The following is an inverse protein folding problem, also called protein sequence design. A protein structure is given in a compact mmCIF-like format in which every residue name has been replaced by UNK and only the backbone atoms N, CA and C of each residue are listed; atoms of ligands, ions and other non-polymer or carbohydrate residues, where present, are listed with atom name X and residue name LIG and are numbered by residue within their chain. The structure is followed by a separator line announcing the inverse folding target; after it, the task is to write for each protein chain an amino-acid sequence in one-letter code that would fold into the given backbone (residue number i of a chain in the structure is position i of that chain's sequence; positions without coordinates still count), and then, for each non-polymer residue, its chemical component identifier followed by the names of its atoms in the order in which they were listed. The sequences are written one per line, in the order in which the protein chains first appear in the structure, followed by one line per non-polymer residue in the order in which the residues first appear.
data_IF_692633908033
#
_entry.id   IF_692633908033
#
_cell.length_a   1.000
_cell.length_b   1.000
_cell.length_c   1.000
_cell.angle_alpha   90.00
_cell.angle_beta   90.00
_cell.angle_gamma   90.00
#
_symmetry.space_group_name_H-M   'P 1'
#
loop_
_entity.id
_entity.type
_entity.pdbx_description
1 polymer ?
#
# COMPACT_ATOMS: atom_id res chain seq x y z
N UNK A 1 14.02 31.63 6.41
CA UNK A 1 13.75 29.78 7.27
C UNK A 1 14.04 28.72 5.67
N UNK A 2 15.06 28.07 5.94
CA UNK A 2 15.21 27.19 4.77
C UNK A 2 13.89 26.17 4.37
N UNK A 3 13.16 26.17 3.40
CA UNK A 3 12.20 25.59 3.46
C UNK A 3 12.56 24.03 3.67
N UNK A 4 12.37 23.37 4.43
CA UNK A 4 12.56 21.71 4.57
C UNK A 4 11.84 21.16 3.38
N UNK A 5 13.04 20.29 3.24
CA UNK A 5 12.51 19.39 2.13
C UNK A 5 11.36 18.17 2.58
N UNK A 6 10.40 18.11 1.64
CA UNK A 6 9.20 16.96 2.39
C UNK A 6 10.30 15.48 1.70
N UNK A 7 10.16 14.57 2.48
CA UNK A 7 10.56 13.44 1.58
C UNK A 7 9.34 12.32 1.71
N UNK A 8 9.79 11.53 0.13
CA UNK A 8 8.56 10.61 -0.08
C UNK A 8 8.68 9.08 -0.48
N UNK A 9 8.92 8.35 0.39
CA UNK A 9 9.00 6.86 -0.03
C UNK A 9 8.02 6.28 -0.85
N UNK A 10 8.11 5.50 -2.21
CA UNK A 10 7.44 4.96 -3.07
C UNK A 10 8.16 3.63 -3.09
N UNK A 11 7.50 2.07 -3.19
CA UNK A 11 7.59 0.76 -3.65
C UNK A 11 7.71 0.44 -5.17
N UNK A 12 8.38 0.27 -5.84
CA UNK A 12 8.36 -0.16 -7.08
C UNK A 12 8.49 -1.75 -7.42
N UNK A 13 7.99 -2.41 -7.95
CA UNK A 13 8.03 -3.83 -8.43
C UNK A 13 7.18 -3.79 -9.90
N UNK A 14 8.21 -3.66 -10.85
CA UNK A 14 7.65 -3.45 -12.21
C UNK A 14 7.99 -4.40 -13.59
N UNK A 15 8.23 -5.52 -13.60
CA UNK A 15 8.60 -6.62 -14.35
C UNK A 15 7.97 -6.55 -15.72
N UNK A 16 6.54 -5.94 -15.93
CA UNK A 16 5.78 -5.75 -17.04
C UNK A 16 6.35 -4.21 -17.64
N UNK A 17 6.82 -3.28 -16.72
CA UNK A 17 7.22 -1.84 -17.67
C UNK A 17 5.71 -1.57 -17.27
N UNK A 18 4.60 -1.63 -16.29
CA UNK A 18 3.47 -1.21 -16.66
C UNK A 18 2.95 -0.36 -15.36
N UNK A 19 3.70 -0.70 -14.31
CA UNK A 19 3.21 -0.70 -13.09
C UNK A 19 4.04 1.14 -12.62
N UNK A 20 4.97 1.57 -13.05
CA UNK A 20 5.56 2.52 -12.47
C UNK A 20 4.69 4.16 -13.24
N UNK A 21 3.57 4.07 -14.25
CA UNK A 21 2.40 4.79 -14.54
C UNK A 21 2.25 5.93 -13.33
N UNK A 22 1.29 4.54 -12.54
CA UNK A 22 0.31 4.63 -11.49
C UNK A 22 1.20 5.36 -10.41
N UNK A 23 3.00 5.22 -10.13
CA UNK A 23 3.20 6.15 -9.62
C UNK A 23 4.07 7.39 -9.88
N UNK A 24 4.11 7.63 -11.33
CA UNK A 24 3.87 8.82 -12.06
C UNK A 24 2.72 9.53 -11.79
N UNK A 25 1.45 8.98 -12.03
CA UNK A 25 0.25 9.93 -11.50
C UNK A 25 0.57 10.15 -10.21
N UNK A 26 1.01 9.67 -9.14
CA UNK A 26 0.77 9.60 -7.79
C UNK A 26 1.96 10.90 -7.69
N UNK A 27 3.36 11.04 -8.09
CA UNK A 27 3.93 11.77 -8.20
C UNK A 27 3.70 12.86 -8.57
N UNK A 28 3.03 13.43 -9.98
CA UNK A 28 2.08 14.55 -10.36
C UNK A 28 1.33 15.28 -9.38
N UNK A 29 0.60 14.34 -8.60
CA UNK A 29 -0.89 14.71 -7.94
C UNK A 29 0.07 15.58 -6.82
N UNK A 30 1.48 14.60 -6.08
CA UNK A 30 1.78 15.35 -5.12
C UNK A 30 2.65 16.86 -5.22
N UNK A 31 3.22 17.56 -6.79
CA UNK A 31 3.97 18.26 -7.04
C UNK A 31 2.67 19.35 -8.19
N UNK A 32 1.35 18.65 -8.47
CA UNK A 32 0.57 19.58 -8.46
C UNK A 32 0.15 20.40 -7.13
N UNK A 33 -0.06 19.76 -6.10
CA UNK A 33 -0.59 20.15 -4.99
C UNK A 33 -0.15 20.72 -3.81
N UNK A 34 1.68 20.72 -3.82
CA UNK A 34 2.19 21.12 -2.90
C UNK A 34 3.29 22.72 -3.43
N UNK A 35 3.56 23.23 -2.58
CA UNK A 35 4.57 24.13 -2.66
C UNK A 35 5.92 23.96 -1.99
N UNK A 36 5.88 22.97 -1.22
CA UNK A 36 7.40 22.75 -0.65
C UNK A 36 8.41 22.01 -1.62
N UNK A 37 9.80 21.82 -1.42
CA UNK A 37 10.68 20.97 -1.84
C UNK A 37 10.21 19.54 -1.39
N UNK A 38 9.74 18.61 -2.34
CA UNK A 38 9.95 17.62 -2.50
C UNK A 38 10.82 16.68 -3.27
N UNK A 39 11.52 15.73 -2.48
CA UNK A 39 12.64 14.52 -2.85
C UNK A 39 11.24 13.37 -2.73
N UNK A 40 11.23 12.24 -3.96
CA UNK A 40 10.78 11.18 -3.75
C UNK A 40 12.26 10.02 -3.68
N UNK A 41 12.34 9.32 -2.86
CA UNK A 41 12.67 8.24 -2.84
C UNK A 41 12.56 6.63 -3.28
N UNK A 42 12.51 6.71 -4.44
CA UNK A 42 11.77 5.40 -5.01
C UNK A 42 13.20 3.77 -4.64
N UNK A 43 12.13 3.06 -3.84
CA UNK A 43 12.89 1.95 -3.63
C UNK A 43 12.15 0.73 -4.77
N UNK A 44 13.13 0.21 -5.32
CA UNK A 44 13.04 -0.94 -6.31
C UNK A 44 14.24 -1.93 -6.06
N UNK A 45 14.21 -2.88 -7.25
CA UNK A 45 14.56 -3.50 -7.69
C UNK A 45 15.37 -3.64 -9.37
N UNK A 46 15.35 -5.11 -9.96
CA UNK A 46 16.09 -4.96 -11.16
C UNK A 46 14.82 -4.76 -12.13
N UNK A 47 13.34 -4.88 -11.60
CA UNK A 47 12.13 -4.87 -12.71
C UNK A 47 12.10 -3.81 -13.15
N UNK A 48 12.60 -2.37 -12.53
CA UNK A 48 12.52 -1.55 -12.87
C UNK A 48 13.53 -0.71 -13.48
N UNK A 49 12.90 -0.42 -15.07
CA UNK A 49 13.90 -0.05 -16.32
C UNK A 49 14.39 1.55 -16.12
N UNK A 50 15.17 1.58 -17.14
CA UNK A 50 15.86 2.90 -16.97
C UNK A 50 15.09 3.85 -17.82
N UNK A 51 14.53 3.61 -18.39
CA UNK A 51 13.47 4.25 -19.41
C UNK A 51 12.09 4.41 -18.40
N UNK A 52 11.85 3.89 -17.67
CA UNK A 52 10.78 4.04 -16.54
C UNK A 52 10.99 5.43 -15.58
N UNK A 53 12.69 4.74 -14.95
CA UNK A 53 13.11 6.04 -14.00
C UNK A 53 13.20 7.06 -14.45
N UNK A 54 13.85 7.15 -15.86
CA UNK A 54 13.61 8.64 -16.78
C UNK A 54 12.08 9.01 -16.43
N UNK A 55 11.61 8.30 -16.53
CA UNK A 55 10.18 9.37 -16.89
C UNK A 55 9.43 9.49 -15.51
N UNK A 56 10.12 8.84 -14.28
CA UNK A 56 9.65 9.27 -13.23
C UNK A 56 10.69 10.18 -12.80
N UNK A 57 11.60 10.73 -12.91
CA UNK A 57 12.52 11.89 -12.34
C UNK A 57 11.98 12.78 -13.61
N UNK A 58 11.82 12.69 -14.95
CA UNK A 58 10.87 13.98 -15.20
C UNK A 58 9.51 14.30 -15.18
N UNK A 59 8.88 13.23 -14.19
CA UNK A 59 7.58 13.78 -13.83
C UNK A 59 7.86 14.74 -12.88
N UNK A 60 8.59 14.20 -11.95
CA UNK A 60 8.70 15.22 -10.61
C UNK A 60 9.59 16.65 -10.88
N UNK A 61 10.50 16.61 -11.95
CA UNK A 61 11.43 17.67 -11.81
C UNK A 61 10.68 18.97 -13.07
N UNK A 62 9.47 18.21 -13.51
CA UNK A 62 8.35 19.43 -14.20
C UNK A 62 8.05 20.33 -13.66
N UNK A 63 7.76 20.07 -11.74
CA UNK A 63 7.77 20.98 -11.03
C UNK A 63 8.72 21.36 -10.33
N UNK A 64 9.74 20.82 -10.30
CA UNK A 64 11.04 21.22 -9.38
C UNK A 64 11.48 19.87 -8.31
N UNK A 65 10.85 19.14 -8.41
CA UNK A 65 10.90 17.75 -7.52
C UNK A 65 11.92 16.78 -7.67
N UNK A 66 12.22 16.62 -6.83
CA UNK A 66 13.83 15.36 -6.95
C UNK A 66 13.27 13.73 -7.00
N UNK A 67 13.59 12.91 -7.63
CA UNK A 67 13.97 11.61 -7.40
C UNK A 67 15.23 11.18 -7.24
N UNK A 68 15.41 10.29 -6.36
CA UNK A 68 16.24 9.31 -6.08
C UNK A 68 15.57 8.04 -5.92
N UNK A 69 16.44 7.45 -6.53
CA UNK A 69 16.51 5.66 -6.61
C UNK A 69 16.97 5.02 -5.88
N UNK A 70 16.30 4.08 -5.15
CA UNK A 70 17.26 3.23 -4.06
C UNK A 70 17.19 1.65 -4.11
N UNK A 71 18.07 1.04 -4.59
CA UNK A 71 18.18 -0.46 -5.26
C UNK A 71 18.42 -1.21 -4.16
N UNK A 72 16.69 -1.93 -3.80
CA UNK A 72 16.63 -2.76 -2.90
C UNK A 72 17.01 -4.00 -2.71
N UNK A 73 17.59 -4.76 -4.00
CA UNK A 73 18.16 -6.25 -4.61
C UNK A 73 18.38 -7.01 -3.26
N UNK A 74 19.64 -6.13 -2.58
CA UNK A 74 19.81 -6.79 -1.70
C UNK A 74 19.23 -7.30 -0.47
N UNK A 75 18.73 -6.23 -0.18
CA UNK A 75 17.78 -6.64 1.06
C UNK A 75 17.06 -7.30 0.74
N UNK A 76 16.08 -7.28 -0.32
CA UNK A 76 15.23 -8.43 -0.89
C UNK A 76 15.96 -10.12 -1.02
N UNK A 77 17.45 -9.71 -1.30
CA UNK A 77 17.78 -11.37 -1.63
C UNK A 77 18.04 -11.66 0.48
N UNK A 78 18.60 -11.26 0.86
CA UNK A 78 18.64 -10.90 1.89
C UNK A 78 17.65 -11.64 2.82
N UNK A 79 16.20 -11.11 2.60
CA UNK A 79 15.16 -11.65 3.03
C UNK A 79 14.60 -12.99 2.49
N UNK A 80 14.87 -13.23 0.66
CA UNK A 80 14.47 -14.35 0.75
C UNK A 80 15.21 -15.74 0.90
N UNK A 81 16.58 -15.50 1.19
CA UNK A 81 17.57 -16.57 2.01
C UNK A 81 16.98 -16.85 3.06
N UNK A 82 15.95 -16.25 3.76
CA UNK A 82 15.35 -16.67 5.84
C UNK A 82 14.00 -17.06 5.35
N UNK A 83 13.19 -16.80 4.21
CA UNK A 83 11.95 -16.69 4.10
C UNK A 83 11.72 -17.16 2.65
N UNK A 84 10.37 -17.81 1.96
CA UNK A 84 9.98 -18.09 0.73
C UNK A 84 9.39 -17.16 0.49
N UNK A 85 10.17 -15.53 -0.45
CA UNK A 85 9.13 -14.59 -0.66
C UNK A 85 7.88 -14.79 -1.40
N UNK A 86 8.26 -15.77 -2.14
CA UNK A 86 6.58 -16.21 -3.49
C UNK A 86 5.79 -16.43 -2.56
N UNK A 87 5.67 -17.40 -1.74
CA UNK A 87 5.07 -17.89 -0.81
C UNK A 87 4.60 -17.35 0.29
N UNK A 88 5.15 -16.05 0.86
CA UNK A 88 4.62 -15.06 1.58
C UNK A 88 3.54 -14.27 1.28
N UNK A 89 4.49 -13.64 0.20
CA UNK A 89 3.50 -12.53 -0.87
C UNK A 89 1.70 -13.02 -1.48
N UNK A 90 1.75 -14.32 -1.91
CA UNK A 90 0.75 -14.62 -2.64
C UNK A 90 0.21 -14.26 -3.83
N UNK A 91 -0.60 -13.24 -3.67
CA UNK A 91 -1.29 -12.66 -4.50
C UNK A 91 -0.64 -11.08 -5.00
N UNK A 92 0.13 -10.79 -3.78
CA UNK A 92 0.73 -9.61 -4.14
C UNK A 92 2.20 -9.84 -4.91
N UNK A 93 2.61 -8.52 -5.21
CA UNK A 93 4.28 -8.40 -5.72
C UNK A 93 4.76 -8.68 -4.60
N UNK A 94 5.99 -8.62 -4.68
CA UNK A 94 7.74 -8.66 -4.49
C UNK A 94 7.47 -7.33 -3.49
N UNK A 95 6.86 -5.99 -4.60
CA UNK A 95 7.18 -4.73 -4.04
C UNK A 95 6.58 -4.83 -2.79
N UNK A 96 5.67 -5.36 -2.16
CA UNK A 96 4.66 -5.25 -1.43
C UNK A 96 5.62 -5.18 -0.11
N UNK A 97 7.16 -5.90 -0.50
CA UNK A 97 8.19 -5.99 1.17
C UNK A 97 9.02 -4.90 0.90
N UNK A 98 9.24 -4.01 -0.40
CA UNK A 98 10.23 -3.01 -0.14
C UNK A 98 10.16 -1.73 0.83
N UNK A 99 9.24 -1.79 1.40
CA UNK A 99 9.01 -0.81 2.73
C UNK A 99 9.19 -0.98 3.71
N UNK A 100 9.85 -2.28 4.21
CA UNK A 100 10.31 -3.42 5.34
C UNK A 100 11.44 -2.69 5.03
N UNK A 101 12.45 -2.06 4.18
CA UNK A 101 13.53 -2.18 3.78
C UNK A 101 13.89 -0.44 4.25
N UNK A 102 12.48 0.56 4.01
CA UNK A 102 12.66 1.88 4.31
C UNK A 102 13.67 2.23 5.51
N UNK A 103 14.13 1.83 6.78
CA UNK A 103 14.68 1.90 7.67
C UNK A 103 16.19 1.61 7.90
N UNK A 104 16.39 0.89 6.54
CA UNK A 104 17.97 0.15 6.80
C UNK A 104 18.16 1.06 5.62
N UNK A 105 17.59 1.46 4.75
CA UNK A 105 18.20 2.09 3.39
C UNK A 105 18.18 3.39 2.96
N UNK A 106 17.18 4.14 3.76
CA UNK A 106 17.18 5.72 3.97
C UNK A 106 18.05 6.28 5.31
N UNK A 107 18.72 7.20 5.14
CA UNK A 107 19.32 7.96 6.47
C UNK A 107 18.89 9.28 6.24
N UNK A 108 17.59 8.75 6.91
CA UNK A 108 16.83 10.20 7.19
C UNK A 108 15.65 9.84 8.44
N UNK A 109 15.26 11.07 9.15
CA UNK A 109 14.82 10.94 10.47
C UNK A 109 13.52 10.71 10.54
N UNK A 110 12.91 10.98 9.48
CA UNK A 110 11.31 11.01 9.13
C UNK A 110 11.37 11.05 7.19
N UNK A 111 10.27 10.17 7.11
CA UNK A 111 9.86 9.80 5.67
C UNK A 111 8.48 9.66 5.97
N UNK A 112 7.85 10.38 4.80
CA UNK A 112 6.18 9.57 4.14
C UNK A 112 6.14 8.35 3.48
N UNK A 113 5.36 7.92 3.62
CA UNK A 113 5.65 6.47 2.81
C UNK A 113 4.45 6.42 1.99
N UNK A 114 4.04 6.41 0.53
CA UNK A 114 2.83 6.33 -0.27
C UNK A 114 2.81 4.67 -0.73
N UNK A 115 1.93 4.49 -1.08
CA UNK A 115 1.81 3.15 -2.38
C UNK A 115 1.66 3.82 -3.28
N UNK A 116 1.72 3.65 -4.12
CA UNK A 116 1.73 4.04 -5.66
C UNK A 116 0.66 4.08 -6.56
N UNK A 117 -0.70 3.23 -5.68
CA UNK A 117 -1.76 3.20 -5.95
C UNK A 117 -3.11 4.40 -5.24
N UNK A 118 -1.72 5.29 -5.35
CA UNK A 118 -2.57 6.64 -4.15
C UNK A 118 -2.68 8.45 -5.34
N UNK A 119 -2.97 9.07 -5.33
CA UNK A 119 -3.72 10.13 -5.40
C UNK A 119 -3.79 11.24 -4.13
N UNK A 120 -3.03 12.11 -4.26
CA UNK A 120 -2.71 13.48 -3.31
C UNK A 120 -3.46 14.77 -3.87
N UNK A 121 -4.27 14.92 -3.01
CA UNK A 121 -4.76 15.82 -3.66
C UNK A 121 -5.31 17.17 -2.52
N UNK A 122 -4.30 17.25 -2.03
CA UNK A 122 -4.25 18.17 -0.54
C UNK A 122 -2.31 18.51 -0.51
N UNK A 123 -2.14 20.11 0.24
CA UNK A 123 -1.18 19.78 0.11
C UNK A 123 -0.41 18.66 1.51
N UNK A 124 0.29 18.27 0.67
CA UNK A 124 1.20 16.83 1.32
C UNK A 124 2.38 17.50 2.38
N UNK A 125 2.51 18.55 2.73
CA UNK A 125 2.81 19.01 3.85
C UNK A 125 2.32 18.93 5.35
N UNK A 126 0.69 19.26 5.19
CA UNK A 126 -0.09 18.89 6.05
C UNK A 126 -0.03 17.14 6.74
N UNK A 127 0.50 16.67 6.18
CA UNK A 127 0.81 14.82 6.21
C UNK A 127 2.16 15.18 7.49
N UNK A 128 3.41 15.81 6.33
CA UNK A 128 4.52 16.11 7.22
C UNK A 128 4.73 16.82 8.45
N UNK A 129 4.08 17.93 8.42
CA UNK A 129 3.68 18.65 9.69
C UNK A 129 3.14 18.07 11.01
N UNK A 130 3.03 17.04 10.68
CA UNK A 130 2.22 16.15 12.12
C UNK A 130 3.48 15.82 13.05
N UNK A 131 3.05 16.08 14.27
CA UNK A 131 4.05 15.70 15.62
C UNK A 131 3.70 14.21 15.87
N UNK A 132 5.07 13.21 15.45
CA UNK A 132 4.69 12.04 15.79
C UNK A 132 4.99 11.91 17.36
N UNK A 133 5.53 12.55 18.08
CA UNK A 133 6.06 12.62 19.60
C UNK A 133 6.64 11.03 19.19
N UNK A 134 6.55 10.26 20.50
CA UNK A 134 7.13 9.07 20.41
C UNK A 134 6.84 8.28 19.64
N UNK A 135 5.87 8.49 18.80
CA UNK A 135 4.93 6.87 17.86
C UNK A 135 6.39 6.91 16.53
N UNK A 136 6.69 5.58 16.58
CA UNK A 136 7.01 5.41 15.33
C UNK A 136 6.59 5.76 14.33
N UNK A 137 5.03 5.49 13.99
CA UNK A 137 4.39 5.56 12.62
C UNK A 137 2.99 6.54 13.05
N UNK A 138 2.69 7.39 12.43
CA UNK A 138 1.27 7.76 11.77
C UNK A 138 0.68 7.39 10.81
N UNK A 139 -0.22 6.73 10.83
CA UNK A 139 -1.29 6.23 9.95
C UNK A 139 -2.65 6.31 9.92
N UNK A 140 -3.42 5.99 8.66
CA UNK A 140 -5.28 6.06 9.08
C UNK A 140 -5.35 4.40 9.51
N UNK A 141 -6.35 4.72 10.24
CA UNK A 141 -7.08 3.22 10.87
C UNK A 141 -8.31 2.36 9.84
N UNK A 142 -7.93 1.62 9.49
CA UNK A 142 -8.53 0.54 8.37
C UNK A 142 -9.15 0.25 8.82
N UNK A 143 -10.65 0.98 8.24
CA UNK A 143 -12.17 1.06 8.60
C UNK A 143 -12.59 -0.42 7.85
N UNK A 144 -12.23 -1.21 7.12
CA UNK A 144 -13.00 -1.76 6.31
C UNK A 144 -12.01 -3.32 7.18
N UNK A 145 -11.13 -3.41 7.91
CA UNK A 145 -10.95 -4.65 8.84
C UNK A 145 -11.53 -4.32 10.05
N UNK A 146 -11.41 -3.21 10.76
CA UNK A 146 -11.77 -3.02 11.63
C UNK A 146 -13.44 -2.95 11.53
N UNK A 147 -14.10 -2.59 10.71
CA UNK A 147 -15.52 -2.64 10.75
C UNK A 147 -16.08 -4.90 10.66
N UNK A 148 -15.11 -4.89 10.08
CA UNK A 148 -15.63 -6.63 9.92
C UNK A 148 -15.43 -7.42 10.74
N UNK A 149 -14.46 -7.06 11.95
CA UNK A 149 -13.96 -7.48 13.04
C UNK A 149 -15.60 -7.00 14.24
N UNK A 150 -15.90 -6.09 14.28
CA UNK A 150 -16.95 -5.58 14.50
C UNK A 150 -18.21 -6.72 14.49
N UNK A 151 -18.13 -6.90 13.45
CA UNK A 151 -19.41 -7.87 12.85
C UNK A 151 -19.92 -9.43 12.68
N UNK A 152 -18.36 -9.87 12.84
CA UNK A 152 -18.13 -11.23 12.79
C UNK A 152 -16.76 -11.70 13.75
N UNK A 153 -16.93 -11.34 15.17
CA UNK A 153 -15.88 -12.15 16.20
C UNK A 153 -15.12 -13.50 15.93
N UNK A 154 -16.23 -14.50 14.84
CA UNK A 154 -16.01 -15.55 14.81
C UNK A 154 -14.85 -15.93 13.29
N UNK A 155 -15.11 -14.76 12.52
CA UNK A 155 -14.64 -14.37 10.70
C UNK A 155 -12.70 -15.12 11.41
N UNK A 156 -12.57 -15.52 9.58
CA UNK A 156 -11.32 -15.71 9.74
C UNK A 156 -10.18 -14.76 9.99
N UNK A 157 -10.65 -13.44 10.01
CA UNK A 157 -9.42 -12.89 10.29
C UNK A 157 -9.53 -12.11 11.63
N UNK A 158 -10.58 -12.59 12.66
CA UNK A 158 -10.22 -12.20 13.87
C UNK A 158 -9.56 -13.29 14.57
N UNK A 159 -9.82 -14.63 13.92
CA UNK A 159 -8.80 -15.72 14.45
C UNK A 159 -6.89 -15.15 13.94
N UNK A 160 -6.73 -14.87 12.83
CA UNK A 160 -5.69 -14.58 12.14
C UNK A 160 -5.33 -13.30 13.33
N UNK A 161 -5.86 -12.12 13.78
CA UNK A 161 -5.81 -11.08 14.44
C UNK A 161 -5.32 -11.89 15.70
N UNK A 162 -5.74 -12.29 16.49
CA UNK A 162 -5.59 -13.03 17.93
C UNK A 162 -4.61 -13.89 18.01
N UNK A 163 -4.11 -14.59 16.80
CA UNK A 163 -2.61 -15.16 16.54
C UNK A 163 -1.52 -14.76 16.66
N UNK A 164 -1.60 -13.86 15.75
CA UNK A 164 -0.65 -12.51 15.59
C UNK A 164 -0.55 -11.60 16.53
N UNK A 165 -1.50 -11.73 17.67
CA UNK A 165 -1.62 -10.77 19.21
C UNK A 165 -1.77 -9.07 18.46
N UNK A 166 -2.66 -8.75 17.04
CA UNK A 166 -2.84 -7.43 16.98
C UNK A 166 -4.14 -7.07 17.34
N UNK A 167 -4.70 -6.33 17.71
CA UNK A 167 -5.59 -5.44 18.04
C UNK A 167 -6.64 -4.58 17.01
N UNK A 168 -7.72 -4.90 16.88
CA UNK A 168 -8.49 -4.61 15.45
C UNK A 168 -8.33 -3.25 15.61
N UNK A 169 -8.92 -2.62 16.65
CA UNK A 169 -9.74 -1.14 16.63
C UNK A 169 -7.66 -0.25 16.97
N UNK A 170 -6.68 -0.98 17.00
CA UNK A 170 -5.52 -0.07 16.06
C UNK A 170 -5.00 -0.44 15.05
N UNK A 171 -5.49 -1.35 14.18
CA UNK A 171 -4.99 -1.91 13.17
C UNK A 171 -5.36 -0.75 12.01
N UNK A 172 -4.33 -0.26 10.92
CA UNK A 172 -4.21 0.73 10.40
C UNK A 172 -3.53 0.11 8.93
N UNK A 173 -4.01 1.41 7.99
CA UNK A 173 -3.55 1.02 6.77
C UNK A 173 -2.35 1.47 6.39
N UNK A 174 -1.45 0.52 6.30
CA UNK A 174 -0.09 0.96 5.65
C UNK A 174 0.20 1.35 4.46
N UNK A 175 -0.73 2.13 3.46
CA UNK A 175 -0.67 2.77 2.43
C UNK A 175 -0.13 4.22 2.35
N UNK A 176 -0.30 4.79 3.00
CA UNK A 176 -0.25 6.08 3.52
C UNK A 176 0.08 6.32 4.87
N UNK A 177 1.46 6.74 5.14
CA UNK A 177 1.67 6.79 6.73
C UNK A 177 2.90 7.66 6.62
N UNK A 178 3.07 8.33 7.82
CA UNK A 178 4.70 9.17 8.54
C UNK A 178 4.91 8.69 9.20
N UNK A 179 6.68 8.00 8.90
CA UNK A 179 7.62 7.34 9.88
C UNK A 179 8.50 7.37 10.68
N UNK A 180 8.81 8.01 11.93
CA UNK A 180 9.99 8.12 12.25
C UNK A 180 10.96 7.30 12.41
N UNK A 181 12.06 7.53 11.58
CA UNK A 181 12.84 6.36 10.89
C UNK A 181 13.96 6.31 12.40
N UNK A 182 14.38 7.87 13.02
CA UNK A 182 14.93 7.48 14.14
C UNK A 182 14.45 6.56 15.22
N UNK A 183 13.14 6.82 15.76
CA UNK A 183 12.54 6.17 16.38
C UNK A 183 13.01 4.61 16.24
N UNK A 184 12.44 4.28 15.21
CA UNK A 184 12.11 3.05 14.30
C UNK A 184 13.43 2.37 14.56
N UNK A 185 14.62 2.78 14.12
CA UNK A 185 15.91 2.27 14.02
C UNK A 185 16.51 2.16 15.97
N UNK A 186 16.29 3.04 16.59
CA UNK A 186 16.37 3.36 17.77
C UNK A 186 15.84 1.90 18.63
N UNK A 187 14.17 2.24 18.53
CA UNK A 187 13.57 1.00 19.47
C UNK A 187 13.86 -0.97 18.89
N UNK A 188 14.13 -1.01 17.35
CA UNK A 188 14.47 -2.24 16.23
C UNK A 188 15.09 -2.61 15.67
N UNK A 189 15.42 -3.36 16.13
CA UNK A 189 16.25 -4.46 14.47
C UNK A 189 15.04 -5.07 13.38
N UNK A 190 14.56 -3.45 12.99
CA UNK A 190 13.27 -3.60 11.73
C UNK A 190 12.82 -4.86 11.24
N UNK A 191 14.61 -5.42 10.72
CA UNK A 191 14.70 -6.46 9.47
C UNK A 191 14.73 -7.84 10.08
N UNK A 192 15.14 -7.63 11.14
CA UNK A 192 15.09 -8.93 12.04
C UNK A 192 13.71 -9.19 12.84
N UNK A 193 13.30 -8.03 13.25
CA UNK A 193 11.65 -8.37 13.76
C UNK A 193 10.67 -9.06 12.66
N UNK A 194 11.39 -8.22 11.32
CA UNK A 194 10.43 -8.80 10.50
C UNK A 194 10.58 -10.23 10.01
N UNK A 195 11.52 -10.65 10.16
CA UNK A 195 12.06 -12.08 9.71
C UNK A 195 11.08 -13.30 10.61
N UNK A 196 11.41 -12.63 11.90
CA UNK A 196 10.91 -13.32 13.28
C UNK A 196 9.21 -13.37 12.89
N UNK A 197 8.67 -12.54 12.02
CA UNK A 197 6.99 -12.12 12.74
C UNK A 197 6.68 -13.25 10.79
N UNK A 198 7.49 -13.18 9.95
CA UNK A 198 7.28 -13.84 8.62
C UNK A 198 7.54 -15.31 8.95
N UNK A 199 9.17 -15.64 9.69
CA UNK A 199 9.28 -16.94 9.93
C UNK A 199 7.90 -17.69 10.87
N UNK A 200 7.04 -16.47 11.86
CA UNK A 200 5.72 -17.26 13.06
C UNK A 200 4.81 -17.48 12.24
N UNK A 201 4.40 -16.48 11.70
CA UNK A 201 3.41 -15.69 10.81
C UNK A 201 2.72 -16.06 9.46
N UNK A 202 3.79 -16.75 8.86
CA UNK A 202 3.73 -16.65 7.34
C UNK A 202 2.29 -17.08 6.78
N UNK A 203 2.04 -18.24 7.61
CA UNK A 203 0.74 -18.93 7.11
C UNK A 203 -0.57 -18.47 7.29
N UNK A 204 -0.55 -16.86 8.34
CA UNK A 204 -1.48 -16.20 9.35
C UNK A 204 -1.98 -15.25 8.55
N UNK A 205 -0.86 -14.36 7.91
CA UNK A 205 -1.06 -12.92 7.13
C UNK A 205 -1.78 -13.05 6.27
N UNK A 206 -3.15 -11.91 5.57
CA UNK A 206 -3.33 -11.60 4.77
C UNK A 206 -3.00 -10.50 3.85
N UNK A 207 -2.18 -9.65 4.34
CA UNK A 207 -1.46 -8.43 4.00
C UNK A 207 0.25 -8.53 4.69
N UNK A 208 0.91 -8.97 3.94
CA UNK A 208 2.09 -9.52 5.01
C UNK A 208 2.84 -8.50 5.42
N UNK A 209 3.26 -7.25 4.64
CA UNK A 209 3.54 -5.73 4.89
C UNK A 209 2.93 -5.44 6.06
N UNK A 210 1.43 -4.89 6.13
CA UNK A 210 0.30 -4.23 6.89
C UNK A 210 0.39 -5.13 8.22
N UNK A 211 0.28 -6.66 8.22
CA UNK A 211 0.27 -7.42 9.42
C UNK A 211 1.35 -7.19 10.15
N UNK A 212 2.50 -6.95 9.78
CA UNK A 212 3.50 -7.15 10.39
C UNK A 212 3.59 -5.33 11.11
N UNK A 213 3.65 -4.66 10.42
CA UNK A 213 3.53 -3.08 10.97
C UNK A 213 2.39 -2.96 12.01
N UNK A 214 1.76 -3.69 11.63
CA UNK A 214 0.17 -3.57 12.66
C UNK A 214 0.82 -4.31 13.66
N UNK A 215 1.61 -5.45 14.20
CA UNK A 215 1.85 -5.90 14.66
C UNK A 215 2.73 -5.78 16.17
N UNK A 216 3.90 -4.69 15.20
CA UNK A 216 4.97 -4.51 15.77
C UNK A 216 4.72 -2.56 16.44
N UNK A 217 3.91 -1.91 15.73
CA UNK A 217 3.47 -0.81 15.78
C UNK A 217 2.60 -0.23 16.26
N UNK A 218 1.60 -0.92 16.34
CA UNK A 218 0.11 -1.11 17.40
C UNK A 218 -0.01 -0.01 18.79
N UNK A 219 0.98 -0.08 19.45
CA UNK A 219 1.31 0.23 20.93
C UNK A 219 1.97 1.84 20.74
N UNK A 220 2.48 1.69 18.89
CA UNK A 220 3.38 3.45 18.74
C UNK A 220 2.97 3.94 17.61
N UNK A 221 1.77 3.82 17.13
CA UNK A 221 1.20 4.67 15.55
C UNK A 221 -0.11 5.43 16.78
N UNK A 222 0.38 6.52 15.71
CA UNK A 222 -0.78 7.99 15.89
C UNK A 222 -1.50 7.23 14.78
N UNK A 223 -2.65 7.09 15.58
CA UNK A 223 -3.68 7.17 14.32
C UNK A 223 -4.63 8.59 14.43
N UNK A 224 -4.15 8.73 13.01
CA UNK A 224 -4.70 10.25 12.23
C UNK A 224 -6.13 10.23 10.99
N UNK A 225 -6.54 11.69 11.05
CA UNK A 225 -7.29 11.73 10.18
C UNK A 225 -7.87 10.84 9.17
N UNK A 226 -8.72 10.14 8.87
CA UNK A 226 -9.31 9.38 8.13
C UNK A 226 -8.79 10.51 6.17
N UNK A 227 -8.77 11.73 5.90
CA UNK A 227 -8.58 12.58 5.06
C UNK A 227 -7.10 12.09 4.21
N UNK A 228 -6.24 11.63 5.00
CA UNK A 228 -5.18 11.47 4.55
C UNK A 228 -4.56 9.73 3.96
N UNK A 229 -5.87 9.18 4.12
CA UNK A 229 -6.10 8.00 3.36
C UNK A 229 -7.54 7.64 3.49
N UNK A 230 -8.11 8.31 2.38
CA UNK A 230 -9.67 8.17 1.84
C UNK A 230 -9.87 6.50 0.98
N UNK A 231 -10.46 5.64 0.61
CA UNK A 231 -10.45 4.72 0.01
C UNK A 231 -11.30 5.21 -0.94
N UNK A 232 -11.29 4.81 -2.46
CA UNK A 232 -11.86 5.50 -3.81
C UNK A 232 -13.43 4.62 -3.59
N UNK A 233 -14.27 6.01 -4.31
CA UNK A 233 -15.63 5.27 -4.01
C UNK A 233 -16.28 5.86 -2.66
N UNK A 234 -15.99 6.26 -1.08
CA UNK A 234 -16.07 6.88 -0.01
C UNK A 234 -17.24 7.92 -0.37
N UNK A 235 -18.11 7.95 -0.23
CA UNK A 235 -19.28 9.10 -0.12
C UNK A 235 -19.74 9.95 0.85
N UNK A 236 -19.90 10.99 1.20
CA UNK A 236 -19.73 11.60 2.03
C UNK A 236 -21.77 11.13 2.79
N UNK A 237 -21.82 11.86 4.08
CA UNK A 237 -23.25 11.99 5.09
C UNK A 237 -24.35 11.61 3.18
N UNK A 238 -24.21 12.97 2.48
CA UNK A 238 -25.15 13.08 1.34
C UNK A 238 -24.87 11.98 -0.01
N UNK A 239 -24.11 11.25 0.17
CA UNK A 239 -23.87 10.59 -0.86
C UNK A 239 -23.13 11.14 -2.09
N UNK A 240 -22.53 12.23 -1.69
CA UNK A 240 -21.46 13.30 -3.01
C UNK A 240 -20.23 12.92 -2.47
N UNK A 241 -19.36 12.56 -3.21
CA UNK A 241 -18.37 12.18 -3.17
C UNK A 241 -16.76 14.06 -3.89
N UNK A 242 -16.28 14.27 -2.15
CA UNK A 242 -15.42 15.62 -2.63
C UNK A 242 -14.44 15.16 -2.42
N UNK A 243 -13.59 15.17 -3.77
CA UNK A 243 -12.17 15.10 -3.50
C UNK A 243 -11.16 15.99 -2.81
N UNK A 244 -11.63 17.14 -2.59
CA UNK A 244 -10.55 17.94 -2.34
C UNK A 244 -9.78 17.93 -1.10
N UNK A 245 -9.08 18.32 -1.13
CA UNK A 245 -8.54 18.16 0.50
C UNK A 245 -8.15 16.81 1.49
N UNK A 246 -7.77 15.72 0.43
CA UNK A 246 -7.77 14.38 0.40
C UNK A 246 -6.93 13.62 -0.50
N UNK A 247 -6.06 12.34 0.38
CA UNK A 247 -5.15 11.59 -0.18
C UNK A 247 -6.64 10.32 -0.71
N UNK A 248 -6.04 10.21 -2.21
CA UNK A 248 -7.31 8.83 -2.24
C UNK A 248 -6.63 7.90 -2.25
N UNK A 249 -7.01 6.42 -1.82
CA UNK A 249 -6.05 5.36 -2.30
C UNK A 249 -6.84 4.29 -2.69
N UNK A 250 -6.42 3.67 -3.88
CA UNK A 250 -6.94 3.24 -5.11
C UNK A 250 -6.67 1.34 -4.66
N UNK A 251 -7.05 1.13 -3.62
CA UNK A 251 -7.12 -0.01 -2.88
C UNK A 251 -7.90 -1.36 -3.86
N UNK A 252 -8.70 -1.24 -3.86
CA UNK A 252 -10.38 -1.80 -4.75
C UNK A 252 -10.62 -1.75 -5.70
N UNK A 253 -11.01 -0.48 -6.15
CA UNK A 253 -11.34 0.06 -7.09
C UNK A 253 -10.08 0.95 -7.72
N UNK A 254 -8.96 -0.02 -8.86
CA UNK A 254 -8.33 0.32 -9.44
C UNK A 254 -8.77 1.32 -10.69
N UNK A 255 -8.74 2.54 -10.87
CA UNK A 255 -9.54 3.14 -11.97
C UNK A 255 -8.96 2.03 -13.66
N UNK A 256 -7.51 2.27 -13.39
CA UNK A 256 -6.40 1.81 -14.77
C UNK A 256 -7.17 0.43 -15.02
N UNK A 257 -7.95 -0.39 -14.02
CA UNK A 257 -8.78 -1.96 -14.39
C UNK A 257 -10.34 -1.75 -14.67
N UNK A 258 -10.41 -1.00 -14.13
CA UNK A 258 -12.29 -0.61 -14.46
C UNK A 258 -12.35 0.64 -14.10
N UNK A 259 -12.52 1.55 -15.51
CA UNK A 259 -12.91 2.97 -15.34
C UNK A 259 -14.51 3.18 -15.11
N UNK A 260 -15.16 3.76 -13.86
CA UNK A 260 -16.11 4.36 -13.85
C UNK A 260 -16.07 5.90 -14.33
N UNK A 261 -16.73 6.35 -14.99
CA UNK A 261 -16.76 7.04 -15.67
C UNK A 261 -17.11 8.43 -14.56
N UNK A 262 -18.30 8.38 -13.59
CA UNK A 262 -19.18 9.30 -12.90
C UNK A 262 -18.17 8.83 -11.00
N UNK A 263 -17.51 8.10 -11.35
CA UNK A 263 -16.20 8.20 -9.52
C UNK A 263 -15.57 9.50 -10.43
N UNK A 264 -15.83 10.51 -9.43
CA UNK A 264 -14.56 11.66 -9.38
C UNK A 264 -13.16 11.42 -8.66
N UNK A 265 -12.97 10.24 -7.95
CA UNK A 265 -11.75 10.20 -7.90
C UNK A 265 -10.86 9.29 -8.65
N UNK A 266 -11.65 8.29 -9.56
CA UNK A 266 -11.20 7.85 -10.55
C UNK A 266 -11.30 8.90 -11.69
N UNK A 267 -11.84 9.86 -11.99
CA UNK A 267 -11.73 11.23 -12.85
C UNK A 267 -9.65 11.57 -12.58
N UNK A 268 -10.27 12.10 -10.92
CA UNK A 268 -9.02 12.47 -10.38
C UNK A 268 -7.30 12.37 -10.70
N UNK A 269 -7.93 10.64 -10.48
CA UNK A 269 -6.10 9.85 -11.26
C UNK A 269 -6.06 9.85 -13.00
N UNK A 270 -6.96 9.91 -13.45
CA UNK A 270 -7.06 10.32 -14.87
C UNK A 270 -6.22 11.65 -15.06
N UNK A 271 -6.72 12.53 -14.47
CA UNK A 271 -6.29 13.98 -14.34
C UNK A 271 -4.63 13.61 -14.49
N UNK A 272 -3.81 13.19 -12.96
CA UNK A 272 -2.53 13.19 -13.31
C UNK A 272 -1.82 12.39 -13.71
N UNK A 273 -2.50 10.83 -14.51
CA UNK A 273 -2.33 10.50 -15.19
C UNK A 273 -1.89 10.93 -16.51
N UNK A 274 -2.75 11.74 -17.38
CA UNK A 274 -2.48 12.80 -18.49
C UNK A 274 -1.10 14.17 -17.74
N UNK A 275 -0.71 14.40 -16.65
CA UNK A 275 0.11 15.11 -16.47
C UNK A 275 1.46 14.53 -16.21
N UNK A 276 1.67 13.25 -16.20
CA UNK A 276 2.59 12.51 -15.94
C UNK A 276 3.62 12.46 -17.18
N UNK A 277 4.47 12.04 -17.53
CA UNK A 277 5.70 11.67 -18.71
C UNK A 277 4.40 10.27 -19.45
N UNK A 278 4.20 9.81 -19.13
CA UNK A 278 2.76 8.79 -19.37
C UNK A 278 1.68 9.44 -20.32
N UNK A 279 1.61 10.61 -20.11
CA UNK A 279 0.19 11.41 -20.45
C UNK A 279 -0.06 10.95 -21.86
N UNK A 280 0.79 10.74 -22.86
CA UNK A 280 0.40 10.18 -23.96
C UNK A 280 -0.13 9.26 -24.23
N UNK A 281 0.03 8.17 -23.20
CA UNK A 281 -0.85 6.58 -22.90
C UNK A 281 -2.47 7.02 -22.14
N UNK A 282 -2.59 8.10 -22.42
CA UNK A 282 -3.71 7.86 -21.30
C UNK A 282 -5.04 7.45 -22.17
N UNK A 283 -5.23 8.01 -23.36
CA UNK A 283 -6.53 7.58 -24.45
C UNK A 283 -6.21 6.14 -24.54
N UNK A 284 -5.38 5.40 -24.78
CA UNK A 284 -5.31 3.72 -25.28
C UNK A 284 -5.40 3.00 -23.77
N UNK A 285 -4.70 4.13 -22.20
CA UNK A 285 -5.09 3.11 -21.12
C UNK A 285 -6.21 2.86 -20.41
N UNK A 286 -7.37 4.20 -20.59
CA UNK A 286 -8.48 4.47 -20.32
C UNK A 286 -9.72 3.39 -21.65
N UNK A 287 -9.47 2.94 -22.97
CA UNK A 287 -10.01 2.76 -23.46
C UNK A 287 -9.61 1.26 -23.18
N UNK A 288 -8.79 0.26 -22.62
CA UNK A 288 -8.34 -0.68 -21.84
C UNK A 288 -8.94 -0.97 -20.91
N UNK A 289 -9.12 0.00 -19.78
CA UNK A 289 -10.54 -0.19 -18.59
C UNK A 289 -11.40 0.29 -18.76
N UNK A 290 -12.06 0.77 -19.88
CA UNK A 290 -13.86 0.42 -19.99
C UNK A 290 -14.05 -0.81 -20.57
N UNK A 291 -13.00 -1.77 -21.33
CA UNK A 291 -13.18 -3.27 -21.22
C UNK A 291 -13.80 -3.97 -20.94
N UNK A 292 -13.84 -3.50 -19.23
CA UNK A 292 -14.43 -4.11 -18.56
C UNK A 292 -14.97 -5.80 -17.87
N UNK A 293 -13.84 -6.74 -18.59
CA UNK A 293 -14.04 -8.32 -18.41
C UNK A 293 -12.88 -8.68 -17.59
N UNK A 294 -12.17 -7.75 -16.60
CA UNK A 294 -11.29 -8.27 -15.98
C UNK A 294 -11.61 -8.37 -14.53
N UNK A 295 -12.40 -7.75 -13.97
CA UNK A 295 -12.62 -7.83 -12.84
C UNK A 295 -12.75 -9.15 -11.89
N UNK A 296 -13.95 -9.78 -12.88
CA UNK A 296 -14.32 -11.34 -12.65
C UNK A 296 -12.98 -12.27 -12.55
N UNK A 297 -12.30 -12.42 -13.68
CA UNK A 297 -11.17 -13.21 -13.56
C UNK A 297 -10.32 -12.64 -12.85
N UNK A 298 -9.48 -11.35 -12.41
CA UNK A 298 -8.57 -11.79 -11.48
C UNK A 298 -9.08 -11.76 -9.88
N UNK A 299 -10.29 -11.58 -9.17
CA UNK A 299 -10.91 -12.22 -8.27
C UNK A 299 -10.88 -13.85 -8.15
N UNK A 300 -11.82 -14.47 -9.61
CA UNK A 300 -11.49 -15.57 -9.10
C UNK A 300 -10.17 -16.51 -9.56
N UNK A 301 -9.00 -16.01 -10.23
CA UNK A 301 -7.65 -16.80 -9.93
C UNK A 301 -6.47 -16.43 -8.74
N UNK A 302 -7.01 -15.53 -7.48
CA UNK A 302 -6.65 -15.38 -6.68
C UNK A 302 -7.83 -16.15 -5.60
N UNK A 303 -8.81 -16.29 -5.86
CA UNK A 303 -9.43 -17.35 -5.10
C UNK A 303 -9.22 -18.49 -5.47
N UNK A 304 -8.84 -18.87 -6.29
CA UNK A 304 -8.44 -20.56 -7.02
C UNK A 304 -7.02 -20.55 -6.26
N UNK A 305 -5.82 -19.45 -6.35
CA UNK A 305 -4.46 -20.00 -5.92
C UNK A 305 -4.83 -19.97 -4.33
N UNK A 306 -5.48 -19.08 -3.78
CA UNK A 306 -5.82 -19.06 -2.54
C UNK A 306 -6.38 -20.56 -1.58
N UNK A 307 -7.13 -21.30 -2.78
CA UNK A 307 -7.47 -22.34 -2.70
C UNK A 307 -6.73 -23.60 -2.64
N UNK A 308 -5.41 -23.36 -3.26
CA UNK A 308 -4.80 -24.58 -4.07
C UNK A 308 -3.43 -24.45 -2.56
N UNK A 309 -3.02 -23.41 -2.07
CA UNK A 309 -2.18 -23.05 -1.39
C UNK A 309 -3.00 -23.29 0.38
N UNK A 310 -4.17 -23.62 0.45
CA UNK A 310 -4.86 -23.78 1.60
C UNK A 310 -5.05 -25.66 1.10
N UNK A 311 -5.45 -25.56 0.31
CA UNK A 311 -5.45 -27.54 -0.10
C UNK A 311 -3.92 -27.77 0.37
N UNK A 312 -2.50 -27.53 0.10
CA UNK A 312 -1.37 -27.91 -0.28
C UNK A 312 -0.37 -27.98 1.64
N UNK A 313 -1.39 -27.02 2.43
CA UNK A 313 -0.79 -27.16 3.93
C UNK A 313 -1.76 -27.43 4.90
N UNK A 314 -2.79 -28.81 4.78
CA UNK A 314 -3.55 -28.74 5.83
C UNK A 314 -3.56 -30.11 6.17
N UNK A 315 -2.23 -30.48 6.93
CA UNK A 315 -2.32 -31.49 7.30
C UNK A 315 -2.44 -31.57 9.35
N UNK A 316 -2.77 -30.83 10.05
CA UNK A 316 -2.97 -30.94 11.52
C UNK A 316 -3.91 -29.66 12.62
N UNK A 317 -4.42 -30.24 13.18
CA UNK A 317 -6.08 -30.07 13.78
C UNK A 317 -5.85 -28.31 13.71
N UNK A 318 -4.72 -27.61 14.04
CA UNK A 318 -4.75 -25.87 14.01
C UNK A 318 -5.14 -25.21 12.89
N UNK A 319 -4.80 -25.89 11.53
CA UNK A 319 -4.45 -25.68 10.89
C UNK A 319 -5.79 -25.57 10.02
N UNK A 320 -6.28 -26.79 10.59
CA UNK A 320 -7.85 -26.54 9.86
C UNK A 320 -8.70 -26.26 10.25
N UNK A 321 -8.51 -25.80 11.27
CA UNK A 321 -9.33 -24.49 12.37
C UNK A 321 -9.55 -22.77 11.24
N UNK A 322 -8.06 -23.13 10.76
CA UNK A 322 -7.47 -21.69 10.49
C UNK A 322 -8.17 -21.49 8.59
N UNK A 323 -8.04 -22.65 8.46
CA UNK A 323 -8.74 -23.15 6.78
C UNK A 323 -10.12 -23.13 6.62
N UNK A 324 -10.98 -23.48 7.67
CA UNK A 324 -12.07 -23.68 7.10
C UNK A 324 -12.71 -22.12 7.77
N UNK A 325 -12.12 -21.35 8.51
CA UNK A 325 -12.24 -19.86 8.88
C UNK A 325 -12.18 -18.93 7.65
N UNK A 326 -10.68 -19.27 7.08
CA UNK A 326 -10.27 -18.63 5.83
C UNK A 326 -11.42 -18.71 4.45
N UNK A 327 -12.25 -20.29 4.69
CA UNK A 327 -12.88 -20.76 3.67
C UNK A 327 -14.55 -20.04 3.77
N UNK A 328 -14.92 -20.20 5.01
CA UNK A 328 -15.91 -19.51 5.37
C UNK A 328 -15.84 -18.03 4.72
N UNK A 329 -14.67 -17.20 5.11
CA UNK A 329 -14.62 -15.86 4.81
C UNK A 329 -14.83 -15.13 3.08
N UNK A 330 -14.01 -16.58 2.71
CA UNK A 330 -14.27 -16.56 0.76
C UNK A 330 -15.55 -16.56 0.78
N UNK A 331 -16.31 -17.72 0.86
CA UNK A 331 -17.43 -18.10 0.79
C UNK A 331 -18.73 -16.74 0.85
N UNK A 332 -18.48 -15.95 2.03
CA UNK A 332 -19.31 -15.27 2.34
C UNK A 332 -18.54 -13.81 1.97
N UNK A 333 -17.69 -13.54 1.22
CA UNK A 333 -17.72 -12.29 0.02
C UNK A 333 -18.24 -12.57 -1.18
N UNK A 334 -18.36 -14.01 -1.34
CA UNK A 334 -18.82 -14.67 -2.79
C UNK A 334 -19.75 -14.22 -3.08
N UNK A 335 -20.75 -14.35 -1.42
CA UNK A 335 -22.34 -14.17 -1.31
C UNK A 335 -22.95 -13.00 -1.14
N UNK A 336 -21.88 -12.36 -1.11
CA UNK A 336 -22.59 -10.86 -0.72
C UNK A 336 -22.35 -10.19 -1.72
N UNK A 337 -21.78 -10.63 -3.11
CA UNK A 337 -21.45 -9.95 -4.67
C UNK A 337 -22.79 -10.35 -5.28
N UNK A 338 -23.56 -11.09 -4.85
CA UNK A 338 -24.71 -11.01 -5.83
C UNK A 338 -25.96 -10.14 -5.50
#
# INVERSE_FOLDING_TARGET
MEDSVIYIALAIYDPSGSYSRHAGALIASVMDNTKSNVCFCVLHDDSLSAANMDKLAKTAEKEGGLVKFVDVSRELKKLADVINVKKLTGVFSPGTLFRLFVPEVVELDKIIYLDCDVIVNMDIKELWDIDLADCCIAAVGDLAVQSTWKKACTSSLSVRMKIMKISPNKYFNAGVSLLNLQQIRHDFDFLKEGIKFFARYSLCTAFPDQDFLNQLFQDSCLLIDPKFNTFSGSADHNGSIDVRGKIWHFSYDKPWVFHKPDNPSGILYWKYFAASAWGDEVTSYMMKANGGQYFHRHSSDCMKKLGEVLKENVTKSSLLKIAKAYYGEIRYQLTKGK
#
